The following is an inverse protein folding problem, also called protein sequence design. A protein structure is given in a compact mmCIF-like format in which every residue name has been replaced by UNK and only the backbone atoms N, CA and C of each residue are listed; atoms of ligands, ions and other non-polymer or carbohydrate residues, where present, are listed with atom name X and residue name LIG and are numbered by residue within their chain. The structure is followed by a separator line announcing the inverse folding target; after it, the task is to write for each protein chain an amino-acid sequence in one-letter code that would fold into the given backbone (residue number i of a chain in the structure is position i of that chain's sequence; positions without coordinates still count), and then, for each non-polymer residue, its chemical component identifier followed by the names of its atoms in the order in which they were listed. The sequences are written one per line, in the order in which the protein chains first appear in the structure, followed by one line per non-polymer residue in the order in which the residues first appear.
data_IF_407159210316
#
_entry.id   IF_407159210316
#
_cell.length_a   1.000
_cell.length_b   1.000
_cell.length_c   1.000
_cell.angle_alpha   90.00
_cell.angle_beta   90.00
_cell.angle_gamma   90.00
#
_symmetry.space_group_name_H-M   'P 1'
#
loop_
_entity.id
_entity.type
_entity.pdbx_description
1 polymer ?
#
# COMPACT_ATOMS: atom_id res chain seq x y z
N UNK A 1 33.36 -48.91 -11.54
CA UNK A 1 32.17 -48.07 -12.38
C UNK A 1 30.85 -47.87 -11.73
N UNK A 2 30.11 -49.24 -11.32
CA UNK A 2 28.87 -49.21 -10.74
C UNK A 2 29.05 -48.53 -9.39
N UNK A 3 29.50 -48.67 -8.89
CA UNK A 3 29.68 -48.08 -7.49
C UNK A 3 30.03 -46.28 -7.53
N UNK A 4 31.16 -46.20 -8.35
CA UNK A 4 31.38 -44.54 -8.62
C UNK A 4 30.22 -44.00 -8.74
N UNK A 5 29.36 -44.94 -9.99
CA UNK A 5 27.97 -43.99 -10.25
C UNK A 5 26.94 -43.86 -9.30
N UNK A 6 27.00 -44.72 -8.56
CA UNK A 6 25.87 -44.78 -7.07
C UNK A 6 26.47 -43.31 -6.26
N UNK A 7 28.11 -43.38 -5.86
CA UNK A 7 28.12 -42.32 -5.41
C UNK A 7 28.42 -40.71 -5.29
N UNK A 8 28.16 -40.62 -7.48
CA UNK A 8 27.82 -39.54 -7.89
C UNK A 8 26.17 -39.16 -7.66
N UNK A 9 25.51 -40.15 -7.72
CA UNK A 9 23.90 -39.96 -7.15
C UNK A 9 23.89 -39.52 -5.94
N UNK A 10 24.33 -40.03 -4.70
CA UNK A 10 24.54 -39.95 -3.45
C UNK A 10 24.93 -38.20 -3.33
N UNK A 11 26.06 -37.89 -3.84
CA UNK A 11 26.12 -36.44 -3.44
C UNK A 11 25.31 -35.37 -4.17
N UNK A 12 24.87 -35.63 -4.95
CA UNK A 12 23.71 -35.10 -5.69
C UNK A 12 22.65 -34.75 -4.88
N UNK A 13 22.09 -35.81 -4.73
CA UNK A 13 21.42 -35.61 -3.52
C UNK A 13 21.26 -35.22 -2.46
N UNK A 14 22.52 -35.25 -1.51
CA UNK A 14 22.74 -35.07 -0.80
C UNK A 14 23.09 -32.81 -0.81
N UNK A 15 23.42 -32.53 -2.00
CA UNK A 15 23.89 -31.14 -2.37
C UNK A 15 22.13 -30.48 -2.75
N UNK A 16 21.26 -31.19 -3.57
CA UNK A 16 19.89 -31.08 -3.20
C UNK A 16 19.09 -30.29 -2.26
N UNK A 17 19.69 -31.57 -0.94
CA UNK A 17 18.88 -31.25 0.33
C UNK A 17 19.23 -29.94 0.76
N UNK A 18 20.66 -30.07 0.84
CA UNK A 18 21.74 -28.90 1.66
C UNK A 18 21.01 -27.79 1.32
N UNK A 19 20.70 -27.97 -0.35
CA UNK A 19 20.15 -26.43 -1.08
C UNK A 19 18.79 -26.16 -0.29
N UNK A 20 18.14 -27.44 -0.77
CA UNK A 20 16.46 -26.88 0.20
C UNK A 20 16.38 -26.81 1.36
N UNK A 21 16.63 -27.30 2.22
CA UNK A 21 16.80 -26.82 3.63
C UNK A 21 17.72 -25.97 4.26
N UNK A 22 18.41 -25.02 3.58
CA UNK A 22 19.19 -23.52 3.57
C UNK A 22 18.41 -22.86 2.99
N UNK A 23 17.50 -22.89 2.11
CA UNK A 23 16.74 -21.93 1.69
C UNK A 23 15.20 -22.49 2.37
N UNK A 24 15.00 -23.29 3.21
CA UNK A 24 13.91 -23.52 4.36
C UNK A 24 14.33 -22.41 5.70
N UNK A 25 15.20 -22.46 5.89
CA UNK A 25 15.59 -22.10 6.93
C UNK A 25 16.07 -20.58 6.96
N UNK A 26 16.57 -19.65 5.64
CA UNK A 26 16.69 -18.23 5.02
C UNK A 26 15.08 -17.99 4.90
N UNK A 27 13.77 -18.91 4.61
CA UNK A 27 12.97 -18.30 4.95
C UNK A 27 11.97 -17.79 6.10
N UNK A 28 12.59 -18.95 7.05
CA UNK A 28 12.17 -18.95 8.26
C UNK A 28 13.34 -17.74 9.05
N UNK A 29 14.11 -17.27 9.08
CA UNK A 29 14.94 -16.38 9.11
C UNK A 29 14.41 -14.99 9.08
N UNK A 30 14.26 -14.74 7.94
CA UNK A 30 12.70 -13.61 6.94
C UNK A 30 11.74 -13.88 7.66
N UNK A 31 11.02 -14.64 8.21
CA UNK A 31 9.36 -14.57 8.84
C UNK A 31 9.65 -14.16 10.07
N UNK A 32 11.11 -14.66 10.87
CA UNK A 32 11.24 -14.00 12.00
C UNK A 32 11.78 -12.53 12.10
N UNK A 33 12.16 -12.03 10.79
CA UNK A 33 12.59 -10.73 10.49
C UNK A 33 11.43 -10.08 10.24
N UNK A 34 10.31 -10.23 10.07
CA UNK A 34 8.88 -9.56 9.40
C UNK A 34 8.21 -9.65 10.84
N UNK A 35 8.39 -10.63 11.68
CA UNK A 35 7.41 -10.68 13.33
C UNK A 35 8.07 -9.33 13.99
N UNK A 36 9.84 -9.55 13.83
CA UNK A 36 10.35 -8.40 14.72
C UNK A 36 9.94 -6.85 14.31
N UNK A 37 9.83 -6.33 12.97
CA UNK A 37 9.41 -5.40 12.53
C UNK A 37 8.27 -5.03 12.57
N UNK A 38 7.04 -5.83 12.76
CA UNK A 38 5.35 -6.25 13.08
C UNK A 38 5.36 -5.81 14.15
N UNK A 39 6.38 -6.47 15.42
CA UNK A 39 6.27 -6.23 16.76
C UNK A 39 6.94 -4.46 17.44
N UNK A 40 7.86 -4.29 16.27
CA UNK A 40 8.63 -3.08 16.67
C UNK A 40 7.10 -1.73 16.39
N UNK A 41 6.71 -2.09 15.15
CA UNK A 41 5.49 -1.35 14.37
C UNK A 41 4.32 -1.34 16.05
N UNK A 42 3.87 -2.02 16.36
CA UNK A 42 2.71 -2.22 17.38
C UNK A 42 3.54 -1.93 18.52
N UNK A 43 5.20 -1.55 19.05
CA UNK A 43 5.39 -1.12 20.04
C UNK A 43 5.11 -2.63 21.22
N UNK A 44 5.33 -3.62 20.94
CA UNK A 44 5.71 -4.81 21.41
C UNK A 44 6.99 -4.84 21.72
N UNK A 45 7.67 -4.02 22.85
CA UNK A 45 8.91 -4.21 22.98
C UNK A 45 8.94 -5.45 23.45
N UNK A 46 10.33 -6.34 22.91
CA UNK A 46 10.43 -7.75 23.29
C UNK A 46 11.43 -7.25 24.68
N UNK A 47 10.82 -6.68 25.66
CA UNK A 47 11.25 -7.31 27.07
C UNK A 47 12.59 -6.28 27.10
N UNK A 48 13.01 -5.03 27.61
CA UNK A 48 13.19 -4.32 28.70
C UNK A 48 11.94 -3.89 29.48
N UNK A 49 12.10 -4.69 30.97
CA UNK A 49 11.48 -4.03 31.80
C UNK A 49 12.11 -2.90 32.28
N UNK A 50 11.13 -1.91 31.60
CA UNK A 50 11.71 -0.19 32.51
C UNK A 50 11.50 -0.19 33.80
N UNK A 51 12.11 -0.64 34.76
CA UNK A 51 12.29 -0.73 36.00
C UNK A 51 12.33 0.96 36.29
N UNK A 52 10.87 0.95 36.14
CA UNK A 52 10.51 2.39 36.63
C UNK A 52 11.58 3.04 37.57
N UNK A 53 12.13 3.81 37.82
CA UNK A 53 13.20 4.07 38.55
C UNK A 53 11.94 5.86 39.25
N UNK A 54 11.48 4.79 40.06
CA UNK A 54 11.08 5.85 41.28
C UNK A 54 11.94 6.96 41.37
N UNK A 55 11.16 8.03 41.87
CA UNK A 55 11.52 9.13 42.75
C UNK A 55 10.40 9.19 43.85
N UNK A 56 10.82 8.36 44.74
CA UNK A 56 10.68 8.43 46.87
C UNK A 56 9.69 9.81 46.86
N UNK A 57 8.46 9.45 47.29
CA UNK A 57 7.68 10.03 47.92
C UNK A 57 7.05 9.39 49.42
N UNK A 58 7.37 10.08 50.70
CA UNK A 58 7.14 9.03 51.66
C UNK A 58 5.78 9.24 52.04
N UNK A 59 5.50 7.55 52.25
CA UNK A 59 4.26 8.00 53.03
C UNK A 59 4.13 8.91 54.50
N UNK A 60 3.23 9.50 54.30
CA UNK A 60 2.75 10.64 55.69
C UNK A 60 1.77 9.39 56.35
N UNK A 61 1.95 9.52 57.71
CA UNK A 61 0.69 8.68 58.25
C UNK A 61 -0.28 9.40 59.09
N UNK A 62 -1.32 8.87 58.98
CA UNK A 62 -2.98 9.60 59.26
C UNK A 62 -2.90 10.14 61.15
N UNK A 63 -3.45 11.25 61.00
CA UNK A 63 -4.18 11.24 62.46
C UNK A 63 -5.46 11.02 62.19
N UNK A 64 -6.30 10.34 63.11
CA UNK A 64 -7.51 9.60 63.59
C UNK A 64 -8.48 10.97 63.98
N UNK A 65 -9.71 10.79 63.60
CA UNK A 65 -11.30 10.96 63.77
C UNK A 65 -11.29 11.99 65.06
N UNK A 66 -12.50 12.89 64.42
CA UNK A 66 -13.97 12.62 64.98
C UNK A 66 -15.16 13.50 64.63
N UNK A 67 -16.09 12.91 64.54
CA UNK A 67 -17.51 13.34 64.62
C UNK A 67 -18.38 14.34 63.39
N UNK A 68 -19.25 13.12 63.52
CA UNK A 68 -20.57 13.71 62.20
C UNK A 68 -21.63 13.89 63.63
N UNK A 69 -22.36 15.08 63.61
CA UNK A 69 -23.77 14.66 63.70
C UNK A 69 -24.93 15.53 62.48
N UNK A 70 -25.36 14.92 61.56
CA UNK A 70 -26.67 15.44 60.70
C UNK A 70 -27.93 16.06 61.97
N UNK A 71 -28.60 17.12 61.17
CA UNK A 71 -29.69 16.71 60.40
C UNK A 71 -30.14 17.72 59.44
N UNK A 72 -30.61 17.19 58.23
CA UNK A 72 -31.34 18.02 57.16
C UNK A 72 -32.27 19.02 57.26
N UNK A 73 -33.02 19.62 56.68
CA UNK A 73 -33.89 19.59 55.41
C UNK A 73 -33.82 20.52 54.25
N UNK A 74 -34.28 20.22 53.38
CA UNK A 74 -35.14 20.56 52.07
C UNK A 74 -34.46 21.81 51.26
N UNK A 75 -34.13 22.23 50.05
CA UNK A 75 -34.90 22.45 48.81
C UNK A 75 -33.82 22.10 47.49
N UNK A 76 -34.35 21.53 46.95
CA UNK A 76 -34.06 21.19 45.19
C UNK A 76 -32.78 22.53 44.07
N UNK A 77 -32.09 22.08 43.58
CA UNK A 77 -31.19 22.86 42.66
C UNK A 77 -32.14 23.37 41.65
N UNK A 78 -31.62 24.97 41.48
CA UNK A 78 -31.32 25.52 40.06
C UNK A 78 -30.67 26.28 39.91
N UNK A 79 -29.72 25.75 39.12
CA UNK A 79 -29.05 26.56 37.93
C UNK A 79 -28.39 25.77 36.80
N UNK A 80 -29.04 25.64 35.72
CA UNK A 80 -28.74 25.60 34.34
C UNK A 80 -28.18 26.49 34.11
N UNK A 81 -26.76 26.35 33.04
CA UNK A 81 -26.31 27.59 32.63
C UNK A 81 -27.04 27.78 30.98
N UNK A 82 -27.89 28.80 30.77
CA UNK A 82 -28.64 29.27 29.50
C UNK A 82 -27.02 28.85 28.65
N UNK A 83 -27.20 28.11 27.61
CA UNK A 83 -26.83 27.96 26.20
C UNK A 83 -27.19 28.48 25.09
N UNK A 84 -26.88 30.07 24.46
CA UNK A 84 -27.23 30.13 23.43
C UNK A 84 -27.20 29.62 22.37
N UNK A 85 -28.59 28.90 22.36
CA UNK A 85 -29.29 27.86 21.09
C UNK A 85 -28.65 28.73 19.81
N UNK A 86 -27.32 29.06 18.82
CA UNK A 86 -27.14 29.32 18.05
C UNK A 86 -27.70 28.54 16.57
N UNK A 87 -28.68 29.55 16.52
CA UNK A 87 -29.96 28.71 15.44
C UNK A 87 -28.95 28.37 14.44
N UNK A 88 -29.15 27.41 13.76
CA UNK A 88 -27.99 26.88 12.58
C UNK A 88 -28.91 27.25 11.59
N UNK A 89 -28.81 28.60 10.76
CA UNK A 89 -29.07 29.14 9.67
C UNK A 89 -28.18 27.79 8.91
N UNK A 90 -29.54 27.35 8.12
CA UNK A 90 -29.37 26.46 6.48
C UNK A 90 -28.50 27.29 5.70
N UNK A 91 -27.68 26.53 5.22
CA UNK A 91 -27.01 27.70 4.05
C UNK A 91 -28.08 26.71 3.05
N UNK A 92 -28.83 28.24 2.58
CA UNK A 92 -29.36 27.81 1.23
C UNK A 92 -28.34 27.85 0.15
N UNK A 93 -28.48 26.23 -0.22
CA UNK A 93 -27.56 25.60 -1.16
C UNK A 93 -27.74 26.71 -2.76
N UNK A 94 -26.72 27.80 -2.88
CA UNK A 94 -26.42 28.31 -3.95
C UNK A 94 -27.05 27.48 -5.38
N UNK A 95 -27.96 28.25 -6.21
CA UNK A 95 -28.71 27.00 -7.57
C UNK A 95 -27.01 27.02 -8.84
N UNK A 96 -27.10 26.18 -9.02
CA UNK A 96 -25.82 25.53 -9.63
C UNK A 96 -26.30 26.37 -11.28
N UNK A 97 -24.75 26.60 -11.65
CA UNK A 97 -24.94 27.25 -12.86
C UNK A 97 -24.73 26.00 -13.71
N UNK A 98 -26.49 26.64 -14.81
CA UNK A 98 -26.77 25.69 -15.81
C UNK A 98 -26.03 25.88 -16.62
N UNK A 99 -25.81 24.41 -17.22
CA UNK A 99 -25.36 23.66 -18.34
C UNK A 99 -25.14 24.92 -19.64
N UNK A 100 -24.40 25.37 -19.58
CA UNK A 100 -23.57 26.20 -21.78
C UNK A 100 -23.45 24.80 -21.85
N UNK A 101 -24.07 23.97 -23.05
CA UNK A 101 -23.83 23.28 -23.99
C UNK A 101 -23.21 23.83 -25.10
N UNK A 102 -22.24 23.18 -25.50
CA UNK A 102 -21.41 23.92 -26.83
C UNK A 102 -22.39 24.40 -27.76
N UNK A 103 -22.44 25.29 -28.67
CA UNK A 103 -22.37 25.94 -29.27
C UNK A 103 -22.10 25.41 -30.62
N UNK A 104 -23.12 24.75 -31.73
CA UNK A 104 -22.62 24.13 -33.01
C UNK A 104 -21.83 25.45 -33.72
N UNK A 105 -20.64 25.46 -33.87
CA UNK A 105 -19.75 26.35 -34.77
C UNK A 105 -19.64 25.70 -36.22
N UNK A 106 -21.01 26.43 -36.44
CA UNK A 106 -20.90 25.99 -38.44
C UNK A 106 -19.77 26.33 -38.95
N UNK A 107 -18.69 25.24 -39.49
CA UNK A 107 -17.21 25.59 -40.49
C UNK A 107 -18.16 25.20 -41.59
N UNK A 108 -18.12 26.66 -42.10
CA UNK A 108 -18.37 26.33 -44.11
C UNK A 108 -16.60 26.20 -44.24
N UNK A 109 -16.81 25.46 -44.66
CA UNK A 109 -15.94 25.45 -46.27
C UNK A 109 -14.45 25.45 -46.07
N UNK A 110 -13.38 24.39 -46.62
CA UNK A 110 -12.25 24.97 -47.41
C UNK A 110 -12.09 23.33 -47.72
N UNK A 111 -11.38 23.09 -48.57
CA UNK A 111 -11.22 21.92 -49.37
C UNK A 111 -9.63 21.27 -48.44
N UNK A 112 -9.96 19.26 -49.03
CA UNK A 112 -8.92 18.71 -49.13
C UNK A 112 -7.88 18.75 -50.14
N UNK A 113 -6.76 19.46 -49.38
CA UNK A 113 -5.60 19.04 -50.36
C UNK A 113 -4.90 18.26 -49.90
N UNK A 114 -5.11 16.56 -51.22
CA UNK A 114 -3.88 16.03 -51.25
C UNK A 114 -2.46 16.33 -51.58
N UNK A 115 -1.33 16.24 -50.87
CA UNK A 115 -0.07 16.64 -51.04
C UNK A 115 1.00 15.70 -50.19
N UNK A 116 1.63 14.83 -50.66
CA UNK A 116 2.88 14.00 -50.19
C UNK A 116 3.91 15.24 -49.48
N UNK A 117 4.01 15.27 -48.58
CA UNK A 117 5.84 15.66 -48.35
C UNK A 117 6.27 15.36 -46.90
N UNK A 118 6.80 14.21 -46.78
CA UNK A 118 7.64 13.88 -45.21
C UNK A 118 8.89 13.62 -46.35
N UNK A 119 10.28 13.95 -45.28
CA UNK A 119 10.41 13.28 -43.85
C UNK A 119 10.74 14.09 -43.41
N UNK A 120 10.02 14.11 -41.87
CA UNK A 120 10.84 14.23 -40.52
C UNK A 120 10.45 13.45 -39.79
N UNK A 121 11.84 13.02 -39.19
CA UNK A 121 11.87 11.67 -38.26
C UNK A 121 11.11 11.64 -37.16
N UNK A 122 10.20 11.59 -37.00
CA UNK A 122 9.43 11.10 -35.66
C UNK A 122 9.85 9.78 -35.57
N UNK A 123 10.65 9.43 -33.72
CA UNK A 123 10.57 7.68 -34.38
C UNK A 123 8.86 7.29 -33.68
N UNK A 124 8.34 6.65 -34.58
CA UNK A 124 7.39 5.89 -34.79
C UNK A 124 7.07 5.14 -33.22
N UNK A 125 6.70 5.42 -32.24
CA UNK A 125 5.58 4.59 -31.20
C UNK A 125 4.85 3.64 -31.83
N UNK A 126 5.20 2.92 -32.94
CA UNK A 126 4.15 1.85 -33.12
C UNK A 126 4.39 0.21 -31.88
N UNK A 127 4.45 0.34 -31.41
CA UNK A 127 4.40 -1.16 -30.75
C UNK A 127 4.13 -2.22 -31.40
N UNK A 128 5.00 -2.86 -32.25
CA UNK A 128 4.73 -4.11 -33.02
C UNK A 128 4.41 -5.14 -32.41
N UNK A 129 3.06 -5.61 -32.34
CA UNK A 129 2.76 -7.02 -31.43
C UNK A 129 3.85 -8.30 -31.96
N UNK A 130 4.91 -7.74 -31.74
CA UNK A 130 6.25 -8.93 -32.21
C UNK A 130 6.68 -9.70 -30.96
N UNK A 131 6.27 -10.68 -29.78
CA UNK A 131 6.88 -11.68 -29.40
C UNK A 131 5.83 -11.79 -28.06
N UNK A 132 5.37 -12.88 -27.48
CA UNK A 132 5.10 -13.43 -26.07
C UNK A 132 5.70 -12.94 -25.44
N UNK A 133 5.81 -11.60 -24.94
CA UNK A 133 6.33 -11.18 -23.96
C UNK A 133 6.32 -11.91 -22.41
N UNK A 134 7.30 -12.58 -22.35
CA UNK A 134 7.63 -14.09 -21.24
C UNK A 134 8.21 -12.93 -20.18
N UNK A 135 7.36 -12.80 -19.51
CA UNK A 135 7.52 -12.04 -18.04
C UNK A 135 8.48 -12.75 -17.21
N UNK A 136 9.31 -12.18 -16.89
CA UNK A 136 10.44 -13.05 -15.62
C UNK A 136 10.20 -12.09 -13.88
N UNK A 137 9.77 -13.54 -13.02
CA UNK A 137 9.49 -12.76 -11.86
C UNK A 137 10.96 -12.15 -11.45
N UNK A 138 10.82 -10.96 -11.07
CA UNK A 138 12.16 -9.93 -10.64
C UNK A 138 12.26 -8.74 -12.03
N UNK A 139 11.51 -8.94 -12.83
CA UNK A 139 11.80 -8.09 -14.07
C UNK A 139 11.19 -6.56 -13.49
N UNK A 140 12.29 -5.43 -13.80
CA UNK A 140 11.40 -4.17 -14.11
C UNK A 140 10.56 -3.76 -15.22
N UNK A 141 9.74 -3.50 -14.90
CA UNK A 141 8.20 -3.08 -15.76
C UNK A 141 7.70 -2.05 -15.94
N UNK A 142 7.33 -1.41 -16.74
CA UNK A 142 6.52 0.04 -17.10
C UNK A 142 4.95 -0.44 -17.17
N UNK A 143 4.12 -0.03 -16.43
CA UNK A 143 3.04 -0.36 -16.82
C UNK A 143 2.14 1.37 -16.62
N UNK A 144 1.32 1.45 -17.73
CA UNK A 144 0.07 2.87 -17.87
C UNK A 144 -1.07 2.41 -16.82
N UNK A 145 -1.61 3.53 -16.33
CA UNK A 145 -2.65 4.01 -15.70
C UNK A 145 -2.78 5.02 -15.56
N UNK A 146 -3.61 5.34 -16.15
CA UNK A 146 -4.80 6.93 -16.77
C UNK A 146 -3.66 7.35 -17.72
N UNK A 147 -3.26 8.45 -17.10
CA UNK A 147 -2.35 9.61 -17.89
C UNK A 147 -0.93 8.87 -17.36
N UNK A 148 -0.66 8.33 -16.48
CA UNK A 148 0.66 7.94 -16.54
C UNK A 148 1.47 6.85 -16.59
N UNK A 149 2.37 6.62 -16.42
CA UNK A 149 3.05 5.33 -16.56
C UNK A 149 3.98 5.16 -15.02
N UNK A 150 3.72 3.98 -14.76
CA UNK A 150 4.61 3.66 -13.57
C UNK A 150 5.65 2.73 -13.59
N UNK A 151 6.54 2.16 -12.79
CA UNK A 151 7.86 1.32 -12.83
C UNK A 151 7.28 0.76 -11.58
N UNK A 152 7.35 -1.11 -11.72
CA UNK A 152 7.16 -1.83 -11.42
C UNK A 152 8.05 -3.34 -10.89
N UNK A 153 8.08 -3.99 -10.39
CA UNK A 153 9.12 -5.05 -10.63
C UNK A 153 7.81 -6.32 -10.55
N UNK A 154 7.95 -7.33 -11.50
CA UNK A 154 6.94 -8.50 -11.72
C UNK A 154 7.17 -9.19 -10.27
N UNK A 155 6.50 -9.85 -9.52
CA UNK A 155 6.16 -11.02 -8.38
C UNK A 155 5.67 -12.30 -8.57
N UNK A 156 4.57 -12.18 -9.64
CA UNK A 156 3.82 -13.69 -10.10
C UNK A 156 3.60 -13.13 -11.84
N UNK A 157 3.13 -14.10 -12.14
CA UNK A 157 2.98 -14.12 -13.78
C UNK A 157 2.05 -15.64 -14.09
N UNK A 158 0.85 -15.20 -14.09
CA UNK A 158 -0.69 -15.54 -14.08
C UNK A 158 -0.72 -15.88 -15.98
N UNK A 159 0.04 -17.53 -16.64
CA UNK A 159 -0.16 -17.17 -18.12
C UNK A 159 -1.70 -17.84 -18.35
N UNK A 160 -2.02 -18.64 -17.10
CA UNK A 160 -4.02 -18.99 -17.45
C UNK A 160 -4.70 -17.52 -18.35
N UNK A 161 -4.55 -16.80 -16.55
CA UNK A 161 -5.44 -15.31 -17.07
C UNK A 161 -4.71 -13.97 -18.38
N UNK A 162 -3.43 -14.58 -18.32
CA UNK A 162 -3.16 -13.47 -19.24
C UNK A 162 -1.96 -12.34 -18.73
N UNK A 163 -2.12 -12.38 -17.42
CA UNK A 163 -2.14 -11.65 -16.38
C UNK A 163 -0.74 -11.36 -15.58
N UNK A 164 -0.25 -10.38 -15.16
CA UNK A 164 0.96 -10.06 -14.04
C UNK A 164 0.42 -9.32 -12.81
N UNK A 165 1.03 -9.89 -11.90
CA UNK A 165 1.16 -9.11 -10.66
C UNK A 165 2.23 -8.00 -9.74
N UNK A 166 2.53 -7.36 -10.34
CA UNK A 166 3.61 -6.30 -10.40
C UNK A 166 3.85 -5.27 -9.12
N UNK A 167 4.60 -5.26 -8.21
CA UNK A 167 4.68 -4.41 -7.74
C UNK A 167 5.37 -2.91 -8.21
N UNK A 168 4.52 -2.02 -7.46
CA UNK A 168 5.25 -0.55 -8.01
C UNK A 168 6.84 0.24 -7.31
N UNK A 169 7.46 0.35 -7.86
CA UNK A 169 9.01 0.61 -7.03
C UNK A 169 8.87 1.45 -6.12
N UNK A 170 7.67 2.78 -6.50
CA UNK A 170 7.30 3.62 -5.67
C UNK A 170 7.17 3.52 -4.07
N UNK A 171 5.85 2.65 -4.35
CA UNK A 171 4.95 2.61 -2.99
C UNK A 171 4.95 1.00 -2.58
N UNK A 172 5.60 0.10 -3.01
CA UNK A 172 5.51 -0.85 -2.67
C UNK A 172 4.02 -1.92 -3.11
N UNK A 173 3.36 -1.26 -3.66
CA UNK A 173 1.92 -1.70 -3.60
C UNK A 173 1.72 -2.67 -4.96
N UNK A 174 0.83 -3.84 -5.11
CA UNK A 174 1.11 -5.02 -5.81
C UNK A 174 -0.30 -4.61 -6.41
N UNK A 175 -0.27 -4.38 -7.89
CA UNK A 175 -1.08 -4.39 -8.69
C UNK A 175 -0.90 -5.69 -9.91
N UNK A 176 -2.27 -6.10 -10.20
CA UNK A 176 -2.51 -6.61 -11.14
C UNK A 176 -2.70 -6.36 -12.27
N UNK A 177 -2.07 -6.63 -14.01
CA UNK A 177 -2.79 -5.72 -14.89
C UNK A 177 -2.13 -7.56 -15.82
N UNK A 178 -3.02 -6.67 -17.01
CA UNK A 178 -2.83 -7.72 -18.44
C UNK A 178 -1.27 -7.80 -18.74
N UNK A 179 -1.00 -8.43 -19.66
CA UNK A 179 0.02 -8.48 -20.33
C UNK A 179 -0.10 -7.44 -21.44
N UNK A 180 -1.10 -6.69 -21.98
CA UNK A 180 -1.26 -5.81 -23.06
C UNK A 180 -0.66 -4.38 -22.49
N UNK A 181 -1.09 -4.33 -21.10
CA UNK A 181 -1.28 -2.93 -20.74
C UNK A 181 0.37 -2.71 -19.60
N UNK A 182 1.42 -4.07 -19.60
CA UNK A 182 2.93 -4.07 -18.89
C UNK A 182 3.77 -4.13 -20.49
N UNK A 183 4.80 -3.06 -20.66
CA UNK A 183 6.10 -3.24 -21.13
C UNK A 183 7.32 -3.38 -20.87
N UNK A 184 8.17 -3.55 -21.28
CA UNK A 184 9.45 -3.59 -20.48
C UNK A 184 9.56 -2.61 -20.27
N UNK A 185 10.73 -2.24 -18.50
CA UNK A 185 11.40 -0.99 -18.47
C UNK A 185 12.60 -0.64 -19.27
#
# INVERSE_FOLDING_TARGET
MQNDMKGIIQAAVAEAVEKTMGRQVELLARQLELLGRIAQFLGIESGSAHAASVPKRAPVPPPASKRIPAPAPASTPKRTPSVPVRKYVRPEAAPKPTRAGPAPQKSRGRPRAAGRTAPAAAPNSSPSPEAPVSFSVGQEVRYKQGRGAFNATVKAVDEKAKTVTVARVSDGKQVVRPFDKVTPA
#
